data_IF_668171268589
#
_entry.id   IF_668171268589
#
_cell.length_a   1.000
_cell.length_b   1.000
_cell.length_c   1.000
_cell.angle_alpha   90.00
_cell.angle_beta   90.00
_cell.angle_gamma   90.00
#
_symmetry.space_group_name_H-M   'P 1'
#
loop_
_entity.id
_entity.type
_entity.pdbx_description
1 polymer ?
#
# COMPACT_ATOMS: atom_id res chain seq x y z
N UNK A 1 21.66 -14.74 43.83
CA UNK A 1 20.69 -13.71 42.85
C UNK A 1 20.62 -13.14 41.80
N UNK A 2 20.23 -13.47 40.91
CA UNK A 2 20.45 -12.38 39.81
C UNK A 2 19.46 -11.35 40.48
N UNK A 3 20.07 -10.01 39.61
CA UNK A 3 19.11 -9.15 39.58
C UNK A 3 18.00 -8.76 38.73
N UNK A 4 16.41 -8.59 39.40
CA UNK A 4 15.53 -9.05 38.61
C UNK A 4 15.39 -7.62 37.46
N UNK A 5 16.32 -6.18 37.99
CA UNK A 5 16.39 -5.25 37.12
C UNK A 5 17.09 -5.41 35.52
N UNK A 6 18.32 -6.13 35.49
CA UNK A 6 19.05 -6.21 34.87
C UNK A 6 17.89 -7.52 33.36
N UNK A 7 17.76 -8.14 34.14
CA UNK A 7 16.58 -9.29 33.26
C UNK A 7 15.45 -8.25 32.40
N UNK A 8 14.96 -7.67 33.33
CA UNK A 8 14.18 -6.51 32.31
C UNK A 8 14.48 -5.57 31.17
N UNK A 9 15.65 -5.09 31.61
CA UNK A 9 16.42 -4.53 30.71
C UNK A 9 17.11 -4.84 29.21
N UNK A 10 17.23 -6.16 29.28
CA UNK A 10 17.70 -6.75 28.14
C UNK A 10 16.42 -7.38 27.57
N UNK A 11 15.44 -7.99 27.70
CA UNK A 11 14.28 -8.09 27.25
C UNK A 11 13.59 -6.80 26.09
N UNK A 12 13.72 -5.65 26.68
CA UNK A 12 13.31 -4.66 26.69
C UNK A 12 13.84 -4.28 25.13
N UNK A 13 15.05 -4.40 25.11
CA UNK A 13 16.58 -3.95 24.09
C UNK A 13 16.66 -4.84 23.11
N UNK A 14 16.28 -6.51 23.72
CA UNK A 14 16.46 -7.60 22.56
C UNK A 14 14.50 -7.36 22.09
N UNK A 15 13.63 -6.85 22.28
CA UNK A 15 12.41 -6.25 21.81
C UNK A 15 12.29 -5.14 20.47
N UNK A 16 13.44 -4.23 20.83
CA UNK A 16 13.35 -3.08 19.89
C UNK A 16 14.41 -3.80 18.72
N UNK A 17 15.42 -4.24 19.10
CA UNK A 17 16.25 -4.46 17.37
C UNK A 17 15.46 -5.63 16.89
N UNK A 18 14.48 -6.44 17.63
CA UNK A 18 13.98 -7.05 16.85
C UNK A 18 12.73 -6.16 15.69
N UNK A 19 12.21 -5.02 16.51
CA UNK A 19 11.44 -4.87 15.63
C UNK A 19 11.81 -3.47 14.75
N UNK A 20 12.93 -3.15 14.97
CA UNK A 20 14.14 -2.71 14.04
C UNK A 20 14.67 -3.12 12.91
N UNK A 21 14.92 -4.43 12.85
CA UNK A 21 15.29 -5.33 11.74
C UNK A 21 14.22 -5.99 11.07
N UNK A 22 12.68 -6.50 11.97
CA UNK A 22 11.63 -6.21 10.77
C UNK A 22 11.12 -5.02 10.24
N UNK A 23 10.72 -3.91 10.50
CA UNK A 23 11.29 -2.66 9.71
C UNK A 23 11.95 -2.26 8.90
N UNK A 24 12.98 -2.38 9.18
CA UNK A 24 14.23 -2.53 8.06
C UNK A 24 13.90 -3.62 6.83
N UNK A 25 13.25 -4.26 6.65
CA UNK A 25 12.70 -5.50 6.26
C UNK A 25 12.20 -4.90 5.69
N UNK A 26 10.74 -4.82 5.77
CA UNK A 26 9.86 -4.06 5.47
C UNK A 26 10.14 -2.57 4.50
N UNK A 27 11.10 -1.95 4.79
CA UNK A 27 11.50 -1.09 4.30
C UNK A 27 12.47 -1.01 2.60
N UNK A 28 13.56 -2.48 2.86
CA UNK A 28 14.28 -3.42 1.99
C UNK A 28 13.40 -2.62 0.59
N UNK A 29 12.25 -2.80 0.28
CA UNK A 29 12.15 -3.14 -1.30
C UNK A 29 11.84 -1.51 -1.98
N UNK A 30 11.48 -0.71 -0.55
CA UNK A 30 11.52 0.60 -1.04
C UNK A 30 12.66 1.37 -1.00
N UNK A 31 14.08 0.52 -0.28
CA UNK A 31 15.51 1.44 -0.77
C UNK A 31 15.94 0.98 -2.20
N UNK A 32 15.49 -0.03 -2.73
CA UNK A 32 15.75 -1.39 -3.41
C UNK A 32 15.08 -0.31 -4.81
N UNK A 33 13.59 0.37 -4.41
CA UNK A 33 13.56 1.02 -5.80
C UNK A 33 13.40 2.01 -5.90
N UNK A 34 13.93 2.77 -4.68
CA UNK A 34 14.61 4.39 -4.80
C UNK A 34 15.67 4.46 -5.34
N UNK A 35 16.87 3.19 -5.00
CA UNK A 35 18.07 3.57 -5.92
C UNK A 35 17.79 2.86 -7.53
N UNK A 36 16.64 1.86 -7.83
CA UNK A 36 16.49 2.27 -9.10
C UNK A 36 16.11 3.46 -10.25
N UNK A 37 15.59 4.16 -9.23
CA UNK A 37 14.68 5.30 -9.96
C UNK A 37 15.89 6.45 -10.17
N UNK A 38 17.35 6.33 -9.45
CA UNK A 38 18.60 6.91 -10.07
C UNK A 38 19.49 6.46 -10.73
N UNK A 39 19.10 5.38 -11.16
CA UNK A 39 19.95 4.44 -12.04
C UNK A 39 20.03 4.58 -13.73
N UNK A 40 20.83 5.07 -14.66
CA UNK A 40 20.84 6.07 -15.88
C UNK A 40 20.29 4.41 -16.95
N UNK A 41 19.34 4.49 -17.74
CA UNK A 41 18.86 4.22 -18.55
C UNK A 41 19.54 2.72 -19.23
N UNK A 42 20.82 3.35 -19.63
CA UNK A 42 21.94 2.69 -19.88
C UNK A 42 22.41 1.54 -18.80
N UNK A 43 22.63 1.53 -17.84
CA UNK A 43 22.75 1.08 -16.79
C UNK A 43 21.97 -0.08 -16.60
N UNK A 44 20.33 0.26 -16.57
CA UNK A 44 19.21 -0.81 -16.38
C UNK A 44 19.17 -1.92 -17.50
N UNK A 45 19.57 -1.36 -18.91
CA UNK A 45 20.24 -2.21 -19.99
C UNK A 45 21.54 -2.94 -20.01
N UNK A 46 22.11 -3.12 -18.82
CA UNK A 46 23.37 -4.04 -19.04
C UNK A 46 23.35 -4.87 -17.81
N UNK A 47 23.33 -5.80 -18.05
CA UNK A 47 23.28 -7.33 -17.05
C UNK A 47 25.05 -6.89 -16.51
N UNK A 48 24.84 -7.40 -15.49
CA UNK A 48 23.91 -7.59 -14.27
C UNK A 48 23.78 -6.32 -13.55
N UNK A 49 22.63 -6.24 -13.51
CA UNK A 49 21.93 -5.31 -12.33
C UNK A 49 22.75 -4.94 -11.34
N UNK A 50 23.30 -3.82 -11.09
CA UNK A 50 24.09 -3.43 -9.83
C UNK A 50 23.14 -2.87 -8.87
N UNK A 51 23.04 -3.19 -7.85
CA UNK A 51 22.35 -2.27 -6.29
C UNK A 51 23.07 -1.39 -5.88
N UNK A 52 24.04 -0.68 -6.61
CA UNK A 52 24.47 0.84 -6.49
C UNK A 52 24.79 1.16 -7.97
N UNK A 53 24.42 2.45 -8.37
CA UNK A 53 25.02 2.96 -9.78
C UNK A 53 26.00 3.62 -9.48
N UNK A 54 26.70 3.23 -10.96
CA UNK A 54 28.13 3.94 -11.07
C UNK A 54 28.00 5.84 -11.31
N UNK A 55 27.13 5.94 -12.06
CA UNK A 55 26.94 7.32 -12.06
C UNK A 55 25.52 7.65 -11.50
N UNK A 56 25.21 8.43 -10.38
CA UNK A 56 24.34 8.56 -10.25
C UNK A 56 23.50 9.91 -10.52
N UNK A 57 22.29 10.10 -11.92
CA UNK A 57 21.97 10.61 -12.19
C UNK A 57 20.35 11.67 -12.82
N UNK A 58 20.21 12.51 -12.26
CA UNK A 58 18.90 13.14 -12.07
C UNK A 58 18.12 13.39 -13.53
N UNK A 59 18.64 13.27 -14.45
CA UNK A 59 18.48 13.35 -15.90
C UNK A 59 17.03 12.06 -16.43
N UNK A 60 16.64 11.08 -16.06
CA UNK A 60 15.49 10.42 -16.06
C UNK A 60 14.71 11.40 -15.48
N UNK A 61 14.29 11.92 -14.02
CA UNK A 61 13.35 12.61 -13.51
C UNK A 61 13.25 13.74 -14.70
N UNK A 62 13.79 14.35 -15.46
CA UNK A 62 13.54 15.26 -16.73
C UNK A 62 13.13 15.06 -17.68
N UNK A 63 13.64 13.70 -18.03
CA UNK A 63 12.90 13.04 -19.22
C UNK A 63 11.46 12.35 -18.92
N UNK A 64 11.34 12.02 -17.53
CA UNK A 64 9.56 11.64 -17.50
C UNK A 64 9.01 13.12 -17.40
N UNK A 65 9.48 13.73 -16.98
CA UNK A 65 8.28 14.85 -16.76
C UNK A 65 8.10 15.97 -18.22
N UNK A 66 9.17 15.19 -19.30
CA UNK A 66 8.97 15.95 -20.88
C UNK A 66 8.36 15.01 -21.64
N UNK A 67 8.72 13.82 -21.21
CA UNK A 67 7.67 12.46 -22.03
C UNK A 67 6.44 12.46 -21.88
N UNK A 68 6.19 12.59 -20.63
CA UNK A 68 4.66 12.11 -20.17
C UNK A 68 4.40 13.51 -19.39
N UNK A 69 2.86 13.68 -19.22
CA UNK A 69 2.32 14.82 -18.52
C UNK A 69 1.53 14.46 -17.39
N UNK A 70 3.46 13.90 -16.88
CA UNK A 70 2.81 13.37 -14.84
C UNK A 70 1.83 14.34 -14.33
N UNK A 71 2.37 15.45 -14.34
CA UNK A 71 1.29 16.62 -14.01
C UNK A 71 -0.02 16.71 -14.21
N UNK A 72 -0.32 16.06 -15.11
CA UNK A 72 -1.90 15.99 -15.41
C UNK A 72 -2.30 14.57 -14.87
N UNK A 73 -1.98 13.81 -14.65
CA UNK A 73 -2.09 12.46 -14.43
C UNK A 73 -2.05 12.70 -12.51
N UNK A 74 -1.46 13.24 -12.00
CA UNK A 74 -1.41 13.86 -11.09
C UNK A 74 -2.60 14.34 -10.41
N UNK A 75 -3.12 15.55 -10.78
CA UNK A 75 -4.38 16.65 -10.80
C UNK A 75 -5.77 15.69 -11.17
N UNK A 76 -5.27 14.94 -12.07
CA UNK A 76 -6.74 14.23 -12.22
C UNK A 76 -6.91 12.90 -10.95
N UNK A 77 -5.62 12.01 -10.53
CA UNK A 77 -5.71 11.29 -9.22
C UNK A 77 -6.42 11.86 -8.30
N UNK A 78 -5.69 13.40 -8.19
CA UNK A 78 -5.98 13.69 -6.66
C UNK A 78 -7.35 14.26 -6.57
N UNK A 79 -7.72 14.92 -7.62
CA UNK A 79 -9.82 15.21 -8.08
C UNK A 79 -10.41 13.99 -8.21
N UNK A 80 -10.05 12.81 -8.54
CA UNK A 80 -11.10 12.17 -8.69
C UNK A 80 -10.56 10.92 -7.44
N UNK A 81 -9.79 11.28 -6.28
CA UNK A 81 -9.32 10.28 -4.75
C UNK A 81 -10.40 11.52 -4.02
N UNK A 82 -9.97 12.72 -3.78
CA UNK A 82 -10.67 13.67 -3.39
C UNK A 82 -12.07 13.55 -3.11
N UNK A 83 -12.84 13.62 -4.97
CA UNK A 83 -14.28 13.73 -4.67
C UNK A 83 -14.95 11.81 -4.48
N UNK A 84 -14.24 11.15 -4.96
CA UNK A 84 -14.42 9.67 -3.65
C UNK A 84 -14.47 9.35 -2.44
N UNK A 85 -13.66 9.76 -1.66
CA UNK A 85 -12.98 9.83 -0.56
C UNK A 85 -14.20 10.77 0.09
N UNK A 86 -14.62 12.24 -0.37
CA UNK A 86 -15.89 13.04 0.40
C UNK A 86 -17.09 12.40 0.15
N UNK A 87 -17.38 11.99 -1.22
CA UNK A 87 -18.65 11.13 -1.47
C UNK A 87 -18.85 9.95 -0.31
N UNK A 88 -17.86 8.77 0.07
CA UNK A 88 -17.48 7.73 -0.16
C UNK A 88 -17.91 8.04 1.95
N UNK A 89 -17.70 9.09 2.62
CA UNK A 89 -17.40 9.47 4.17
C UNK A 89 -19.19 9.84 3.79
N UNK A 90 -19.30 10.86 3.20
CA UNK A 90 -20.84 11.41 3.15
C UNK A 90 -21.93 9.98 3.24
N UNK A 91 -21.80 9.11 1.99
CA UNK A 91 -22.51 8.25 1.74
C UNK A 91 -22.39 7.18 3.08
N UNK A 92 -21.41 6.78 3.74
CA UNK A 92 -21.17 5.79 4.83
C UNK A 92 -21.21 6.29 6.12
N UNK A 93 -21.01 7.69 6.51
CA UNK A 93 -21.71 8.39 7.67
C UNK A 93 -23.30 8.20 7.59
N UNK A 94 -24.23 8.47 6.80
CA UNK A 94 -25.30 8.93 6.44
C UNK A 94 -25.98 7.29 6.54
N UNK A 95 -25.50 6.00 5.92
CA UNK A 95 -25.71 4.76 6.16
C UNK A 95 -25.37 4.51 7.50
N UNK A 96 -24.36 4.59 7.95
CA UNK A 96 -24.32 3.96 9.59
C UNK A 96 -25.11 4.90 10.15
N UNK A 97 -25.52 5.59 10.31
CA UNK A 97 -26.60 6.46 11.19
C UNK A 97 -28.23 5.76 11.04
N UNK A 98 -28.46 5.56 9.25
CA UNK A 98 -29.49 4.69 9.26
C UNK A 98 -29.49 3.37 10.02
N UNK A 99 -28.66 3.06 10.09
CA UNK A 99 -28.42 1.44 10.46
C UNK A 99 -28.56 1.33 12.31
N UNK A 100 -28.20 2.70 12.85
CA UNK A 100 -27.96 2.44 14.25
C UNK A 100 -28.86 3.16 14.96
N UNK A 101 -29.81 4.12 14.38
CA UNK A 101 -30.82 4.98 15.24
C UNK A 101 -32.02 4.21 14.63
N UNK A 102 -32.43 3.94 13.64
CA UNK A 102 -33.86 2.90 13.19
C UNK A 102 -33.56 1.39 12.99
N UNK A 103 -34.78 0.93 13.39
CA UNK A 103 -34.40 -0.26 13.79
C UNK A 103 -36.22 -0.67 12.52
N UNK A 104 -35.26 -1.20 11.82
CA UNK A 104 -36.70 -1.72 10.33
C UNK A 104 -36.58 -3.10 10.03
N UNK A 105 -37.91 -3.24 10.07
CA UNK A 105 -37.60 -4.82 9.56
C UNK A 105 -36.50 -5.36 8.64
N UNK A 106 -35.93 -5.18 7.90
CA UNK A 106 -34.80 -5.28 6.78
C UNK A 106 -33.99 -5.15 7.18
N UNK A 107 -33.27 -4.87 8.77
CA UNK A 107 -31.93 -4.22 8.68
C UNK A 107 -31.04 -5.40 8.39
N UNK A 108 -31.32 -7.20 8.72
CA UNK A 108 -30.39 -7.92 8.50
C UNK A 108 -30.29 -8.27 7.20
N UNK A 109 -31.37 -8.11 6.55
CA UNK A 109 -31.29 -8.28 4.77
C UNK A 109 -30.23 -7.46 4.27
N UNK A 110 -30.24 -6.55 4.58
CA UNK A 110 -28.86 -5.14 4.21
C UNK A 110 -27.96 -5.53 4.40
N UNK A 111 -27.60 -5.80 5.95
CA UNK A 111 -26.39 -6.25 6.19
C UNK A 111 -25.94 -7.67 5.99
N UNK A 112 -26.58 -8.47 5.95
CA UNK A 112 -25.75 -9.75 5.11
C UNK A 112 -25.48 -9.23 3.74
N UNK A 113 -26.66 -8.98 2.86
CA UNK A 113 -25.68 -8.38 1.60
C UNK A 113 -24.75 -7.66 1.32
N UNK A 114 -24.39 -6.72 2.29
CA UNK A 114 -23.22 -6.09 2.16
C UNK A 114 -21.70 -6.76 2.89
N UNK A 115 -22.41 -7.41 3.74
CA UNK A 115 -21.28 -8.42 3.88
C UNK A 115 -20.76 -9.70 2.92
N UNK A 116 -21.82 -10.27 2.26
CA UNK A 116 -21.69 -10.99 0.87
C UNK A 116 -21.29 -10.54 -0.14
N UNK A 117 -21.59 -9.18 -0.63
CA UNK A 117 -20.72 -8.66 -1.24
C UNK A 117 -19.62 -8.24 -1.83
N UNK A 118 -18.82 -8.08 -0.13
CA UNK A 118 -17.39 -7.75 0.31
C UNK A 118 -16.38 -8.84 -0.06
N UNK A 119 -17.31 -10.06 0.45
CA UNK A 119 -16.78 -11.42 0.53
C UNK A 119 -16.47 -12.34 -0.63
N UNK A 120 -17.75 -12.20 -1.68
CA UNK A 120 -17.60 -12.59 -3.18
C UNK A 120 -16.46 -12.02 -3.91
N UNK A 121 -16.16 -10.50 -3.79
CA UNK A 121 -15.80 -10.32 -4.81
C UNK A 121 -14.29 -10.77 -4.51
N UNK A 122 -14.06 -10.65 -3.47
CA UNK A 122 -12.21 -11.25 -3.59
C UNK A 122 -11.88 -12.44 -4.21
N UNK A 123 -12.89 -13.95 -3.63
CA UNK A 123 -13.02 -14.84 -4.17
C UNK A 123 -13.37 -15.41 -5.65
N UNK A 124 -14.19 -14.55 -6.37
CA UNK A 124 -14.75 -15.36 -7.94
C UNK A 124 -13.24 -14.71 -9.03
N UNK A 125 -12.43 -13.64 -8.28
CA UNK A 125 -11.44 -12.61 -8.96
C UNK A 125 -10.26 -13.98 -9.13
N UNK A 126 -9.63 -14.47 -8.04
CA UNK A 126 -9.07 -15.63 -7.93
C UNK A 126 -9.13 -16.69 -8.81
N UNK A 127 -10.34 -17.31 -8.46
CA UNK A 127 -11.07 -18.37 -9.09
C UNK A 127 -11.18 -18.18 -11.14
N UNK A 128 -11.53 -17.24 -11.29
CA UNK A 128 -11.77 -17.03 -12.74
C UNK A 128 -10.20 -17.21 -13.49
N UNK A 129 -9.15 -16.27 -12.55
CA UNK A 129 -7.93 -15.94 -12.99
C UNK A 129 -7.36 -17.83 -13.37
N UNK A 130 -7.52 -18.63 -12.39
CA UNK A 130 -7.41 -19.72 -12.64
C UNK A 130 -7.14 -20.85 -13.44
N UNK A 131 -8.52 -20.44 -13.92
CA UNK A 131 -8.98 -21.83 -14.86
C UNK A 131 -8.70 -21.07 -16.94
N UNK A 132 -8.08 -19.67 -16.60
CA UNK A 132 -7.45 -19.14 -17.70
C UNK A 132 -5.97 -19.62 -18.15
N UNK A 133 -5.14 -19.69 -16.86
CA UNK A 133 -3.53 -20.31 -16.90
C UNK A 133 -3.86 -21.44 -16.91
N UNK A 134 -4.47 -22.89 -17.37
CA UNK A 134 -4.53 -24.25 -17.64
C UNK A 134 -4.37 -24.25 -19.29
#
# INVERSE_FOLDING_TARGET
MINPRIVKNTKIIASYSVKLLIGLAFISPLIVGLMFSIHTETELSQLPLRLFPKVPTLENYAKVFTAVPILHYLKNSLIVCGVAIVSQIILASLAAYGFVFFDFPLKNLFWTTILATMITIGTTYNFHNHHRNR
#
